data_IF_530261500074
#
_entry.id   IF_530261500074
#
_cell.length_a   1.000
_cell.length_b   1.000
_cell.length_c   1.000
_cell.angle_alpha   90.00
_cell.angle_beta   90.00
_cell.angle_gamma   90.00
#
_symmetry.space_group_name_H-M   'P 1'
#
loop_
_entity.id
_entity.type
_entity.pdbx_description
1 polymer ?
#
# COMPACT_ATOMS: atom_id res chain seq x y z
N UNK A 1 -36.32 -23.48 -6.25
CA UNK A 1 -35.14 -22.99 -7.13
C UNK A 1 -35.07 -21.63 -6.12
N UNK A 2 -34.03 -21.18 -6.36
CA UNK A 2 -33.74 -19.75 -5.62
C UNK A 2 -34.24 -18.79 -6.55
N UNK A 3 -35.09 -18.25 -5.68
CA UNK A 3 -36.06 -16.34 -6.31
C UNK A 3 -34.61 -15.81 -7.02
N UNK A 4 -34.33 -15.17 -8.19
CA UNK A 4 -33.96 -14.48 -8.54
C UNK A 4 -33.34 -13.21 -7.92
N UNK A 5 -34.52 -12.83 -6.92
CA UNK A 5 -34.24 -12.01 -5.71
C UNK A 5 -33.58 -12.46 -4.44
N UNK A 6 -33.39 -13.74 -4.14
CA UNK A 6 -32.46 -14.01 -3.38
C UNK A 6 -31.20 -14.01 -3.47
N UNK A 7 -30.73 -14.91 -4.95
CA UNK A 7 -29.77 -14.69 -5.48
C UNK A 7 -28.96 -13.11 -5.52
N UNK A 8 -29.61 -11.94 -5.74
CA UNK A 8 -29.34 -10.85 -6.16
C UNK A 8 -28.52 -10.06 -4.44
N UNK A 9 -29.67 -10.46 -3.43
CA UNK A 9 -29.38 -10.15 -1.68
C UNK A 9 -27.99 -10.82 -1.27
N UNK A 10 -27.95 -12.13 -1.71
CA UNK A 10 -26.63 -12.90 -1.58
C UNK A 10 -25.87 -12.27 -2.16
N UNK A 11 -25.52 -12.01 -3.37
CA UNK A 11 -24.60 -11.19 -4.00
C UNK A 11 -24.05 -9.88 -3.28
N UNK A 12 -25.46 -9.11 -3.09
CA UNK A 12 -24.72 -7.32 -2.57
C UNK A 12 -24.36 -8.03 -1.27
N UNK A 13 -24.85 -8.73 -0.68
CA UNK A 13 -23.75 -8.90 0.83
C UNK A 13 -22.31 -9.22 0.79
N UNK A 14 -21.64 -10.76 -0.30
CA UNK A 14 -20.58 -10.74 -0.38
C UNK A 14 -19.85 -9.87 -0.91
N UNK A 15 -20.33 -8.88 -1.69
CA UNK A 15 -19.56 -7.58 -2.43
C UNK A 15 -19.37 -6.70 -1.16
N UNK A 16 -20.20 -6.76 -0.27
CA UNK A 16 -19.85 -5.83 0.76
C UNK A 16 -19.02 -5.71 1.39
N UNK A 17 -18.98 -7.21 2.12
CA UNK A 17 -17.49 -8.38 3.00
C UNK A 17 -16.35 -7.79 2.18
N UNK A 18 -16.03 -7.93 1.00
CA UNK A 18 -15.29 -7.65 0.15
C UNK A 18 -14.92 -6.51 -0.17
N UNK A 19 -15.42 -5.78 0.22
CA UNK A 19 -15.12 -4.27 -0.24
C UNK A 19 -15.04 -3.65 1.74
N UNK A 20 -15.54 -4.31 2.49
CA UNK A 20 -14.86 -4.04 4.06
C UNK A 20 -13.59 -4.89 3.82
N UNK A 21 -13.08 -5.81 3.60
CA UNK A 21 -11.93 -6.17 4.03
C UNK A 21 -10.87 -5.77 3.13
N UNK A 22 -11.23 -5.12 2.04
CA UNK A 22 -10.49 -4.48 1.04
C UNK A 22 -10.07 -2.96 2.23
N UNK A 23 -11.00 -2.87 2.10
CA UNK A 23 -10.80 -1.07 3.46
C UNK A 23 -9.88 -1.07 4.73
N UNK A 24 -10.00 -2.26 5.21
CA UNK A 24 -9.93 -2.57 6.29
C UNK A 24 -7.86 -2.57 5.53
N UNK A 25 -7.73 -3.51 5.29
CA UNK A 25 -6.19 -3.24 4.34
C UNK A 25 -5.79 -2.34 3.87
N UNK A 26 -6.40 -1.55 3.01
CA UNK A 26 -6.61 -0.02 2.59
C UNK A 26 -5.98 0.80 3.60
N UNK A 27 -6.15 0.93 4.50
CA UNK A 27 -6.34 1.63 5.93
C UNK A 27 -5.49 1.39 6.31
N UNK A 28 -5.31 0.28 6.91
CA UNK A 28 -3.52 -0.26 7.21
C UNK A 28 -2.70 0.55 6.67
N UNK A 29 -2.17 0.16 5.17
CA UNK A 29 -1.97 0.45 4.57
C UNK A 29 -1.43 2.25 4.55
N UNK A 30 -2.72 2.83 4.41
CA UNK A 30 -1.76 3.95 4.45
C UNK A 30 -1.96 4.62 6.22
N UNK A 31 -1.95 3.71 7.17
CA UNK A 31 -1.36 4.54 8.74
C UNK A 31 0.05 4.27 8.26
N UNK A 32 0.24 3.02 8.02
CA UNK A 32 1.65 2.40 7.54
C UNK A 32 2.43 3.81 6.67
N UNK A 33 2.20 4.24 5.48
CA UNK A 33 2.36 5.20 4.71
C UNK A 33 2.72 6.27 5.39
N UNK A 34 1.90 6.99 6.09
CA UNK A 34 1.82 7.97 6.85
C UNK A 34 2.41 8.23 8.02
N UNK A 35 2.83 7.36 8.96
CA UNK A 35 3.67 6.87 9.72
C UNK A 35 5.11 6.55 9.47
N UNK A 36 5.83 6.60 8.23
CA UNK A 36 6.91 6.44 8.13
C UNK A 36 7.47 7.90 7.11
N UNK A 37 6.52 8.88 6.41
CA UNK A 37 6.30 9.75 6.31
C UNK A 37 6.63 10.92 7.04
N UNK A 38 5.86 10.66 8.76
CA UNK A 38 5.91 11.30 9.81
C UNK A 38 7.36 11.67 10.58
N UNK A 39 8.03 9.92 10.11
CA UNK A 39 9.16 9.65 11.23
C UNK A 39 10.03 10.23 9.94
N UNK A 40 10.22 9.82 8.52
CA UNK A 40 11.27 10.79 7.80
C UNK A 40 11.25 12.19 7.72
N UNK A 41 10.03 13.00 7.83
CA UNK A 41 9.69 14.81 8.50
C UNK A 41 10.64 14.88 9.35
N UNK A 42 10.49 14.03 10.69
CA UNK A 42 11.09 14.33 12.06
C UNK A 42 12.95 13.82 11.69
N UNK A 43 13.33 12.81 11.19
CA UNK A 43 14.29 12.79 10.82
C UNK A 43 15.17 14.08 10.10
N UNK A 44 14.87 14.30 9.38
CA UNK A 44 15.05 15.20 8.32
C UNK A 44 15.08 17.12 9.32
N UNK A 45 14.17 16.99 10.21
CA UNK A 45 13.88 18.27 10.64
C UNK A 45 14.81 18.21 11.77
N UNK A 46 15.29 16.95 12.56
CA UNK A 46 16.10 17.00 13.64
C UNK A 46 17.95 17.04 13.31
N UNK A 47 17.78 16.93 11.92
CA UNK A 47 18.85 16.89 11.22
C UNK A 47 19.81 15.46 11.39
N UNK A 48 19.29 14.53 11.96
CA UNK A 48 20.21 13.36 12.29
C UNK A 48 20.88 12.67 11.54
N UNK A 49 20.96 12.85 9.94
CA UNK A 49 21.43 12.12 8.75
C UNK A 49 21.68 13.01 8.02
N UNK A 50 22.70 12.89 7.36
CA UNK A 50 23.15 13.88 5.91
C UNK A 50 21.97 13.50 4.68
N UNK A 51 21.52 12.09 4.54
CA UNK A 51 20.57 11.50 3.83
C UNK A 51 19.66 11.04 4.63
N UNK A 52 18.50 11.51 4.83
CA UNK A 52 17.16 11.61 5.71
C UNK A 52 16.18 10.97 5.42
N UNK A 53 16.35 10.25 4.14
CA UNK A 53 15.40 9.47 3.01
C UNK A 53 15.17 8.21 3.46
N UNK A 54 14.30 7.86 4.45
CA UNK A 54 13.97 6.73 5.22
C UNK A 54 13.03 5.50 4.16
N UNK A 55 12.23 6.01 3.45
CA UNK A 55 11.28 5.61 2.71
C UNK A 55 11.23 6.46 1.19
N UNK A 56 11.45 6.27 0.00
CA UNK A 56 11.23 7.03 -1.15
C UNK A 56 10.69 6.26 -2.39
N UNK A 57 9.24 5.68 -2.47
CA UNK A 57 9.06 5.06 -4.09
C UNK A 57 9.04 5.59 -4.84
N UNK A 58 9.73 5.46 -6.00
CA UNK A 58 9.83 6.26 -6.91
C UNK A 58 9.60 5.25 -8.17
N UNK A 59 7.98 5.01 -8.50
CA UNK A 59 7.53 4.32 -9.07
C UNK A 59 7.64 4.36 -11.33
N UNK A 60 8.07 5.65 -11.02
CA UNK A 60 8.83 6.08 -12.73
C UNK A 60 10.50 5.25 -12.83
N UNK A 61 10.77 5.42 -12.01
CA UNK A 61 12.30 4.93 -12.07
C UNK A 61 12.71 3.15 -11.48
N UNK A 62 11.79 3.23 -10.97
CA UNK A 62 11.61 1.63 -10.19
C UNK A 62 12.65 1.52 -9.36
N UNK A 63 12.88 2.94 -8.51
CA UNK A 63 13.79 3.22 -7.45
C UNK A 63 12.93 3.24 -6.11
N UNK A 64 13.43 1.96 -5.35
CA UNK A 64 13.35 2.35 -3.84
C UNK A 64 14.06 2.76 -2.78
N UNK A 65 14.29 4.40 -2.46
CA UNK A 65 15.39 4.40 -1.66
C UNK A 65 14.84 4.23 -0.01
N UNK A 66 15.50 3.63 0.82
CA UNK A 66 15.75 2.83 1.97
C UNK A 66 16.60 3.42 2.94
N UNK A 67 16.29 3.86 4.38
CA UNK A 67 17.40 4.51 4.76
C UNK A 67 18.51 4.93 4.63
N UNK A 68 18.70 6.05 3.41
CA UNK A 68 19.65 6.47 2.70
C UNK A 68 20.35 5.23 1.42
N UNK A 69 19.42 4.45 1.44
CA UNK A 69 20.42 3.21 0.42
C UNK A 69 18.91 3.54 -1.17
N UNK A 70 19.57 2.95 -2.03
CA UNK A 70 18.93 3.66 -3.17
C UNK A 70 18.91 2.11 -3.89
N UNK A 71 17.56 0.99 -3.66
CA UNK A 71 17.15 -0.04 -4.00
C UNK A 71 16.51 -0.07 -5.69
N UNK A 72 16.82 -1.00 -6.49
CA UNK A 72 15.89 -1.06 -7.82
C UNK A 72 14.92 -2.20 -7.28
N UNK A 73 13.26 -1.79 -7.70
CA UNK A 73 12.34 -2.55 -7.47
C UNK A 73 11.77 -3.13 -9.14
N UNK A 74 12.24 -4.83 -8.83
CA UNK A 74 11.77 -5.07 -10.47
C UNK A 74 10.46 -5.59 -9.93
N UNK A 75 9.44 -4.72 -10.41
CA UNK A 75 7.96 -5.05 -10.52
C UNK A 75 7.43 -6.15 -11.36
N UNK A 76 8.68 -6.36 -11.70
CA UNK A 76 8.04 -8.45 -12.72
C UNK A 76 7.71 -9.38 -12.11
N UNK A 77 7.82 -9.36 -10.83
CA UNK A 77 7.38 -10.39 -9.56
C UNK A 77 5.81 -9.91 -9.65
N UNK A 78 4.81 -9.21 -9.85
CA UNK A 78 3.60 -8.91 -9.57
C UNK A 78 2.94 -9.12 -11.17
N UNK A 79 3.91 -9.72 -12.41
CA UNK A 79 3.02 -9.73 -13.38
C UNK A 79 2.79 -11.40 -13.30
N UNK A 80 1.11 -11.85 -13.23
CA UNK A 80 0.58 -12.94 -13.35
C UNK A 80 1.11 -13.64 -14.37
N UNK A 81 1.91 -14.67 -14.36
CA UNK A 81 2.08 -15.80 -15.79
C UNK A 81 0.76 -16.22 -15.97
N UNK A 82 0.30 -16.19 -17.86
CA UNK A 82 -0.74 -16.87 -18.46
C UNK A 82 -1.08 -18.23 -18.24
#
# INVERSE_FOLDING_TARGET
>A
MESRVEKNKRIKREKRLAFLKFLIILSACLILFYGIKLVNDEIIYLGYIENPTIFNLNIRERTLALFGEKYFVDLKILKKIP
#
